data_IF_442527496815
#
_entry.id   IF_442527496815
#
_cell.length_a   1.000
_cell.length_b   1.000
_cell.length_c   1.000
_cell.angle_alpha   90.00
_cell.angle_beta   90.00
_cell.angle_gamma   90.00
#
_symmetry.space_group_name_H-M   'P 1'
#
loop_
_entity.id
_entity.type
_entity.pdbx_description
1 polymer ?
#
# COMPACT_ATOMS: atom_id res chain seq x y z
N UNK A 1 0.82 14.11 -19.85
CA UNK A 1 1.07 14.97 -18.68
C UNK A 1 1.74 14.16 -17.51
N UNK A 2 2.67 15.06 -17.19
CA UNK A 2 3.74 14.18 -16.22
C UNK A 2 3.21 13.71 -15.24
N UNK A 3 3.78 12.51 -14.46
CA UNK A 3 3.25 12.61 -13.22
C UNK A 3 3.56 12.94 -12.48
N UNK A 4 2.41 12.86 -11.55
CA UNK A 4 2.01 13.93 -10.70
C UNK A 4 0.39 13.58 -10.20
N UNK A 5 0.11 14.39 -8.73
CA UNK A 5 -1.16 14.82 -8.57
C UNK A 5 -2.00 15.86 -9.39
N UNK A 6 -3.04 15.93 -9.84
CA UNK A 6 -3.55 16.52 -10.75
C UNK A 6 -5.09 16.45 -10.39
N UNK A 7 -6.08 17.96 -10.37
CA UNK A 7 -6.94 17.97 -10.31
C UNK A 7 -8.01 18.31 -11.45
N UNK A 8 -9.27 17.50 -11.52
CA UNK A 8 -10.18 17.69 -12.92
C UNK A 8 -11.46 18.78 -11.72
N UNK A 9 -10.99 19.84 -12.34
CA UNK A 9 -11.97 21.08 -12.30
C UNK A 9 -13.39 21.10 -12.89
N UNK A 10 -14.28 21.06 -12.35
CA UNK A 10 -15.60 21.24 -13.14
C UNK A 10 -16.15 22.75 -12.63
N UNK A 11 -15.79 24.03 -13.80
CA UNK A 11 -15.90 25.30 -13.99
C UNK A 11 -16.82 25.86 -14.54
N UNK A 12 -18.18 26.47 -13.65
CA UNK A 12 -18.96 26.76 -14.70
C UNK A 12 -18.87 28.48 -15.63
N UNK A 13 -19.89 28.50 -16.68
CA UNK A 13 -19.00 29.67 -17.22
C UNK A 13 -18.80 30.83 -16.22
N UNK A 14 -19.61 31.13 -15.97
CA UNK A 14 -19.15 32.44 -15.10
C UNK A 14 -17.33 32.34 -14.01
N UNK A 15 -16.93 31.53 -14.02
CA UNK A 15 -15.69 30.92 -13.64
C UNK A 15 -15.54 30.72 -12.35
N UNK A 16 -16.97 30.17 -11.76
CA UNK A 16 -16.90 29.19 -10.02
C UNK A 16 -16.93 27.25 -10.41
N UNK A 17 -15.61 26.80 -9.39
CA UNK A 17 -15.69 25.96 -9.32
C UNK A 17 -17.29 25.26 -8.62
N UNK A 18 -17.47 24.01 -9.55
CA UNK A 18 -18.58 23.71 -9.41
C UNK A 18 -18.45 21.78 -9.06
N UNK A 19 -17.38 21.59 -9.03
CA UNK A 19 -16.95 20.04 -8.51
C UNK A 19 -15.06 20.37 -9.07
N UNK A 20 -14.58 19.77 -8.02
CA UNK A 20 -13.30 19.07 -7.82
C UNK A 20 -13.57 17.68 -7.52
N UNK A 21 -12.21 16.71 -8.34
CA UNK A 21 -11.56 15.64 -8.37
C UNK A 21 -10.30 15.22 -8.36
N UNK A 22 -10.07 15.12 -7.64
CA UNK A 22 -8.06 14.42 -7.79
C UNK A 22 -8.13 13.32 -8.31
N UNK A 23 -6.86 13.13 -8.91
CA UNK A 23 -6.12 12.25 -9.72
C UNK A 23 -4.64 12.00 -9.82
N UNK A 24 -4.20 10.77 -10.37
CA UNK A 24 -2.97 10.76 -10.38
C UNK A 24 -2.29 10.02 -11.36
N UNK A 25 -1.57 10.63 -12.44
CA UNK A 25 -0.66 9.89 -13.14
C UNK A 25 0.25 9.71 -12.92
N UNK A 26 0.51 8.18 -12.78
CA UNK A 26 1.68 7.42 -13.05
C UNK A 26 2.41 7.34 -14.82
N UNK A 27 4.46 7.44 -14.11
CA UNK A 27 4.64 7.10 -15.31
C UNK A 27 4.12 5.57 -16.08
N UNK A 28 4.58 6.06 -17.71
CA UNK A 28 4.67 4.82 -18.63
C UNK A 28 5.30 3.51 -18.01
N UNK A 29 5.06 2.71 -17.71
CA UNK A 29 6.03 1.54 -17.27
C UNK A 29 6.16 1.46 -15.94
N UNK A 30 5.95 2.68 -15.15
CA UNK A 30 5.60 2.51 -13.42
C UNK A 30 5.78 1.26 -12.92
N UNK A 31 6.60 1.29 -12.73
CA UNK A 31 6.98 -0.61 -11.25
C UNK A 31 6.32 -0.10 -9.67
N UNK A 32 5.31 -0.80 -9.31
CA UNK A 32 4.39 -0.22 -7.77
C UNK A 32 5.71 -0.53 -6.76
N UNK A 33 6.02 -0.04 -5.86
CA UNK A 33 7.31 0.27 -5.22
C UNK A 33 6.52 0.05 -3.52
N UNK A 34 7.11 -1.09 -2.57
CA UNK A 34 6.33 -0.80 -0.91
C UNK A 34 7.75 -0.59 0.15
N UNK A 35 7.33 0.08 1.16
CA UNK A 35 8.55 0.01 2.16
C UNK A 35 7.66 -0.16 3.34
N UNK A 36 8.56 -0.32 4.27
CA UNK A 36 8.72 -0.49 5.73
C UNK A 36 9.28 0.88 6.37
N UNK A 37 9.17 1.33 7.24
CA UNK A 37 9.51 2.45 7.85
C UNK A 37 10.93 1.91 8.80
N UNK A 38 10.66 0.42 9.36
CA UNK A 38 11.54 0.45 10.15
C UNK A 38 12.03 -1.28 9.65
N UNK A 39 12.66 -1.77 9.21
CA UNK A 39 13.23 -3.16 9.22
C UNK A 39 13.28 -4.29 10.15
N UNK A 40 13.30 -3.51 11.68
CA UNK A 40 13.88 -4.45 12.78
C UNK A 40 12.83 -3.61 13.71
N UNK A 41 11.81 -4.02 14.67
CA UNK A 41 10.79 -3.89 15.03
C UNK A 41 10.65 -4.79 16.48
N UNK A 42 10.44 -4.96 17.49
CA UNK A 42 10.02 -5.07 18.90
C UNK A 42 8.89 -5.89 18.29
N UNK A 43 8.06 -6.87 19.53
CA UNK A 43 6.98 -7.93 18.98
C UNK A 43 5.47 -6.37 19.51
N UNK A 44 4.66 -6.85 18.81
CA UNK A 44 3.82 -5.57 19.24
C UNK A 44 3.88 -4.41 18.92
N UNK A 45 5.32 -4.32 18.26
CA UNK A 45 5.11 -2.41 17.47
C UNK A 45 4.62 -2.92 16.25
N UNK A 46 3.75 -1.59 15.95
CA UNK A 46 3.11 -0.82 14.45
C UNK A 46 4.29 -1.35 13.60
N UNK A 47 3.63 -1.25 12.58
CA UNK A 47 4.49 -1.32 11.14
C UNK A 47 3.88 -0.45 10.29
N UNK A 48 4.85 0.73 10.00
CA UNK A 48 4.53 1.52 9.46
C UNK A 48 4.67 1.70 7.62
N UNK A 49 3.83 1.35 6.36
CA UNK A 49 4.52 0.64 5.31
C UNK A 49 3.71 1.98 4.54
N UNK A 50 4.52 2.56 3.53
CA UNK A 50 4.41 3.13 2.25
C UNK A 50 4.83 2.72 1.25
N UNK A 51 3.80 2.69 -0.06
CA UNK A 51 3.85 2.64 -1.19
C UNK A 51 3.89 3.73 -2.20
N UNK A 52 4.46 3.30 -3.40
CA UNK A 52 4.06 4.49 -4.87
C UNK A 52 4.02 3.59 -5.94
N UNK A 53 3.25 4.25 -6.79
CA UNK A 53 2.83 3.68 -7.85
C UNK A 53 1.91 2.45 -8.19
N UNK A 54 1.31 2.48 -7.16
CA UNK A 54 -0.05 1.50 -6.68
C UNK A 54 -1.07 1.65 -8.43
N UNK A 55 -1.78 0.51 -8.56
CA UNK A 55 -2.72 0.75 -9.59
C UNK A 55 -3.73 1.26 -9.32
N UNK A 56 -4.07 1.97 -7.82
CA UNK A 56 -5.23 2.33 -7.35
C UNK A 56 -6.64 1.71 -7.47
N UNK A 57 -6.52 0.54 -8.03
CA UNK A 57 -8.25 -0.12 -7.91
C UNK A 57 -8.63 -0.06 -6.33
N UNK A 58 -9.71 -0.09 -6.08
CA UNK A 58 -10.56 0.09 -5.52
C UNK A 58 -10.11 -0.79 -4.16
N UNK A 59 -9.98 -2.17 -4.23
CA UNK A 59 -9.07 -3.02 -3.26
C UNK A 59 -7.80 -4.00 -3.28
N UNK A 60 -6.95 -2.55 -3.88
CA UNK A 60 -5.46 -2.83 -3.95
C UNK A 60 -5.25 -3.44 -2.45
N UNK A 61 -4.63 -3.59 -2.27
CA UNK A 61 -4.02 -4.06 -0.68
C UNK A 61 -2.83 -4.64 -0.16
N UNK A 62 -2.10 -4.58 1.48
CA UNK A 62 -1.17 -4.61 1.79
C UNK A 62 -1.62 -5.54 2.31
N UNK A 63 -0.42 -7.14 2.55
CA UNK A 63 -0.45 -8.32 3.50
C UNK A 63 0.63 -8.11 4.20
N UNK A 64 0.66 -8.78 5.52
CA UNK A 64 1.65 -9.03 6.35
C UNK A 64 2.31 -10.59 6.13
N UNK A 65 2.69 -11.37 5.96
CA UNK A 65 3.41 -12.73 6.03
C UNK A 65 4.60 -13.16 6.36
N UNK A 66 4.65 -14.09 7.01
CA UNK A 66 6.16 -14.77 7.75
C UNK A 66 6.73 -15.05 6.36
N UNK A 67 8.40 -14.78 6.40
CA UNK A 67 9.15 -15.31 5.49
C UNK A 67 9.34 -16.67 4.78
N UNK A 68 9.79 -17.11 4.01
CA UNK A 68 10.03 -18.07 3.41
C UNK A 68 8.87 -19.31 3.09
N UNK A 69 7.68 -18.52 3.49
CA UNK A 69 6.11 -19.10 3.17
C UNK A 69 5.99 -18.89 1.62
N UNK A 70 6.11 -19.63 0.30
CA UNK A 70 5.64 -19.87 -0.82
C UNK A 70 4.38 -19.31 -1.25
N UNK A 71 3.66 -19.51 -0.57
CA UNK A 71 1.85 -19.16 -0.82
C UNK A 71 1.73 -17.67 -0.56
N UNK A 72 0.82 -17.15 -1.26
CA UNK A 72 0.53 -15.68 -0.95
C UNK A 72 -0.58 -15.60 -0.59
N UNK A 73 -1.41 -16.79 -0.05
CA UNK A 73 -2.75 -16.70 0.73
C UNK A 73 -2.47 -16.87 1.70
N UNK A 74 -1.48 -17.32 2.33
CA UNK A 74 -0.88 -17.15 3.79
C UNK A 74 -0.38 -16.10 4.40
N UNK A 75 -1.69 -15.21 4.24
CA UNK A 75 -0.94 -13.74 5.25
C UNK A 75 -1.71 -13.90 6.65
N UNK A 76 -0.77 -12.96 7.53
CA UNK A 76 -1.58 -12.99 9.20
C UNK A 76 -2.18 -12.01 9.05
N UNK A 77 -2.25 -11.05 8.07
CA UNK A 77 -3.42 -9.66 8.02
C UNK A 77 -3.24 -8.69 7.12
N UNK A 78 -3.86 -8.16 6.65
CA UNK A 78 -3.88 -6.99 5.81
C UNK A 78 -4.83 -5.83 6.44
N UNK A 79 -3.78 -4.82 5.57
CA UNK A 79 -5.18 -3.61 5.26
C UNK A 79 -5.20 -2.78 3.42
N UNK A 80 -6.34 -2.38 3.24
CA UNK A 80 -6.38 -1.80 1.86
C UNK A 80 -5.57 -0.75 2.26
N UNK A 81 -5.23 -0.90 0.46
CA UNK A 81 -4.74 0.64 0.09
C UNK A 81 -5.21 2.18 0.20
N UNK A 82 -6.66 1.69 0.16
CA UNK A 82 -7.80 2.93 -0.01
C UNK A 82 -7.88 3.50 -1.45
N UNK A 83 -7.67 2.82 -2.57
CA UNK A 83 -7.09 3.45 -3.88
C UNK A 83 -6.17 4.11 -4.19
N UNK A 84 -5.36 4.82 -2.87
CA UNK A 84 -4.23 5.39 -3.06
C UNK A 84 -2.82 4.76 -4.12
N UNK A 85 -2.84 5.98 -4.99
CA UNK A 85 -1.43 5.23 -6.06
C UNK A 85 -0.15 5.84 -5.50
N UNK A 86 0.09 6.71 -4.40
CA UNK A 86 0.87 6.92 -3.58
C UNK A 86 -0.09 7.00 -2.24
N UNK A 87 0.92 6.31 -0.78
CA UNK A 87 0.01 6.09 0.44
C UNK A 87 1.07 5.69 1.64
N UNK A 88 0.21 5.19 2.19
CA UNK A 88 1.23 4.43 3.71
C UNK A 88 0.27 4.49 4.70
N UNK A 89 0.14 3.15 5.30
CA UNK A 89 -0.80 3.03 6.18
C UNK A 89 0.33 2.56 7.31
N UNK A 90 -0.34 2.16 8.84
CA UNK A 90 0.16 1.83 9.93
C UNK A 90 -0.68 0.37 10.38
N UNK A 91 -0.19 -0.59 9.98
CA UNK A 91 -0.47 -2.24 9.90
C UNK A 91 -0.67 -2.10 11.95
N UNK A 92 -1.22 -2.25 12.72
CA UNK A 92 -1.24 -2.52 14.23
C UNK A 92 -1.31 -4.35 14.63
N UNK A 93 -1.56 -3.72 16.20
CA UNK A 93 -1.53 -4.99 16.23
C UNK A 93 -3.10 -5.93 16.17
N UNK A 94 -3.87 -4.95 16.29
CA UNK A 94 -5.66 -5.38 16.01
C UNK A 94 -5.67 -5.93 14.53
N UNK A 95 -4.45 -5.71 13.66
CA UNK A 95 -4.37 -6.58 12.15
C UNK A 95 -3.90 -7.79 12.15
N UNK A 96 -3.13 -7.89 12.92
CA UNK A 96 -1.85 -9.10 13.01
C UNK A 96 -2.29 -9.93 13.96
N UNK A 97 -2.72 -9.57 15.40
CA UNK A 97 -2.48 -10.16 16.58
C UNK A 97 -0.59 -9.60 16.54
N UNK A 98 -0.08 -10.30 18.13
CA UNK A 98 1.45 -10.62 18.34
C UNK A 98 2.19 -11.13 17.87
N UNK A 99 2.80 -10.56 16.79
CA UNK A 99 3.47 -11.39 15.71
C UNK A 99 4.94 -12.07 16.65
N UNK A 100 5.11 -12.63 16.69
CA UNK A 100 6.70 -13.89 17.26
C UNK A 100 7.46 -13.28 16.44
N UNK A 101 9.14 -13.30 16.93
CA UNK A 101 10.20 -13.16 16.69
C UNK A 101 10.50 -13.83 15.49
N UNK A 102 10.92 -13.64 14.41
CA UNK A 102 11.56 -14.00 12.82
C UNK A 102 10.95 -12.95 11.97
N UNK A 103 11.71 -13.85 10.85
CA UNK A 103 11.50 -12.79 9.34
C UNK A 103 9.99 -12.58 8.76
N UNK A 104 9.74 -11.05 8.21
CA UNK A 104 8.60 -11.24 7.46
C UNK A 104 8.36 -10.51 6.59
N UNK A 105 7.22 -10.24 5.70
CA UNK A 105 7.78 -10.10 4.26
C UNK A 105 6.01 -8.94 4.22
N UNK A 106 6.30 -7.81 3.45
CA UNK A 106 5.17 -6.91 3.46
C UNK A 106 5.17 -6.96 1.71
N UNK A 107 3.92 -7.23 1.47
CA UNK A 107 3.71 -7.21 -0.20
C UNK A 107 2.19 -6.82 -0.60
N UNK A 108 2.42 -5.47 -1.40
CA UNK A 108 1.63 -4.85 -2.04
C UNK A 108 0.89 -5.87 -3.25
N UNK A 109 0.16 -5.59 -3.52
CA UNK A 109 -1.30 -6.85 -4.31
C UNK A 109 -2.21 -5.86 -4.70
N UNK A 110 -3.00 -6.71 -5.89
CA UNK A 110 -3.89 -6.23 -6.88
C UNK A 110 -5.39 -6.57 -6.23
N UNK A 111 -6.05 -5.39 -6.08
CA UNK A 111 -7.71 -5.85 -6.12
C UNK A 111 -7.96 -6.97 -5.90
N UNK A 112 -7.71 -7.73 -4.40
CA UNK A 112 -8.03 -8.87 -4.10
C UNK A 112 -7.77 -10.09 -4.65
N UNK A 113 -6.60 -9.76 -5.30
CA UNK A 113 -6.27 -11.05 -6.08
C UNK A 113 -4.96 -11.19 -4.92
N UNK A 114 -4.09 -12.24 -5.15
CA UNK A 114 -3.02 -12.81 -5.01
C UNK A 114 -1.76 -12.00 -5.75
N UNK A 115 -2.14 -11.10 -6.79
CA UNK A 115 -0.52 -10.45 -7.71
C UNK A 115 -0.21 -9.43 -7.15
N UNK A 116 1.18 -10.08 -6.72
CA UNK A 116 1.96 -9.66 -6.29
C UNK A 116 2.78 -8.35 -6.94
N UNK A 117 2.50 -7.33 -6.72
CA UNK A 117 3.43 -5.72 -7.31
C UNK A 117 4.36 -5.56 -7.06
N UNK A 118 4.62 -5.80 -5.39
CA UNK A 118 5.89 -5.01 -4.74
C UNK A 118 6.06 -5.82 -3.56
N UNK A 119 7.21 -5.99 -2.57
CA UNK A 119 7.68 -6.39 -1.85
C UNK A 119 8.64 -6.23 -0.93
N UNK A 120 8.79 -6.17 0.40
CA UNK A 120 9.76 -6.11 1.05
C UNK A 120 9.34 -6.73 2.74
N UNK A 121 10.73 -6.40 3.43
CA UNK A 121 10.75 -7.47 4.12
C UNK A 121 11.15 -6.35 5.59
N UNK A 122 11.46 -7.01 6.83
CA UNK A 122 11.08 -6.60 7.88
C UNK A 122 11.38 -8.02 8.78
N UNK A 123 11.72 -7.49 10.12
CA UNK A 123 11.81 -8.75 11.04
C UNK A 123 11.30 -8.02 12.41
N UNK A 124 11.00 -9.18 13.40
CA UNK A 124 11.14 -8.76 14.89
C UNK A 124 11.54 -9.81 15.12
N UNK A 125 12.30 -8.53 16.32
CA UNK A 125 13.59 -9.08 17.54
C UNK A 125 12.90 -9.47 19.00
#
# INVERSE_FOLDING_TARGET
>A
MAPAEYDAILVSANGRTQARHRFTVVAAGARPTIRVAKRAIRSGASIRVSWSGAPGWRNDWVSVSKAGDPDVVNYIGYVYTGAHVNGSETITADDLGKLKKGRYVVRLLRDDHYDVLAQTSFSVR
#
